data_IF_574949574955
#
_entry.id   IF_574949574955
#
_cell.length_a   1.000
_cell.length_b   1.000
_cell.length_c   1.000
_cell.angle_alpha   90.00
_cell.angle_beta   90.00
_cell.angle_gamma   90.00
#
_symmetry.space_group_name_H-M   'P 1'
#
loop_
_entity.id
_entity.type
_entity.pdbx_description
1 polymer ?
#
# COMPACT_ATOMS: atom_id res chain seq x y z
N UNK A 1 -26.29 13.87 -2.03
CA UNK A 1 -26.40 13.68 -0.72
C UNK A 1 -27.21 12.27 -0.37
N UNK A 2 -26.92 11.81 0.84
CA UNK A 2 -26.54 10.64 1.53
C UNK A 2 -26.48 9.23 0.90
N UNK A 3 -24.72 9.20 0.42
CA UNK A 3 -24.02 7.71 0.20
C UNK A 3 -23.63 7.74 1.19
N UNK A 4 -23.75 8.05 2.09
CA UNK A 4 -22.97 7.82 3.58
C UNK A 4 -23.04 6.11 4.58
N UNK A 5 -22.31 5.65 4.95
CA UNK A 5 -22.37 4.40 5.19
C UNK A 5 -23.26 3.49 5.52
N UNK A 6 -23.50 2.71 4.75
CA UNK A 6 -24.59 1.24 4.87
C UNK A 6 -23.45 0.82 5.73
N UNK A 7 -23.86 -0.04 7.26
CA UNK A 7 -23.46 -0.94 7.76
C UNK A 7 -23.40 -2.23 7.26
N UNK A 8 -23.91 -2.52 6.29
CA UNK A 8 -23.37 -4.19 5.70
C UNK A 8 -22.22 -4.10 4.81
N UNK A 9 -22.52 -2.55 3.92
CA UNK A 9 -20.98 -2.46 3.36
C UNK A 9 -19.83 -2.67 4.40
N UNK A 10 -19.73 -2.15 5.92
CA UNK A 10 -18.58 -2.48 6.54
C UNK A 10 -18.44 -3.82 7.28
N UNK A 11 -19.19 -4.35 7.31
CA UNK A 11 -19.07 -5.77 7.83
C UNK A 11 -18.58 -6.44 6.51
N UNK A 12 -18.74 -5.77 5.46
CA UNK A 12 -18.15 -6.33 4.08
C UNK A 12 -17.05 -5.83 3.58
N UNK A 13 -16.46 -5.13 4.14
CA UNK A 13 -14.69 -4.42 4.12
C UNK A 13 -13.88 -5.49 3.78
N UNK A 14 -13.04 -5.06 3.10
CA UNK A 14 -11.13 -5.84 3.01
C UNK A 14 -11.20 -6.14 4.28
N UNK A 15 -10.81 -4.51 5.28
CA UNK A 15 -10.01 -4.67 6.75
C UNK A 15 -10.91 -5.49 7.45
N UNK A 16 -12.67 -5.79 7.38
CA UNK A 16 -12.81 -6.50 8.24
C UNK A 16 -12.73 -7.81 8.07
N UNK A 17 -12.71 -8.29 6.91
CA UNK A 17 -12.62 -9.36 6.04
C UNK A 17 -11.10 -10.26 6.66
N UNK A 18 -10.02 -9.37 6.81
CA UNK A 18 -8.52 -9.55 6.78
C UNK A 18 -8.76 -9.89 8.30
N UNK A 19 -9.14 -9.15 9.08
CA UNK A 19 -9.01 -8.91 10.77
C UNK A 19 -9.57 -9.94 11.30
N UNK A 20 -11.18 -10.83 10.55
CA UNK A 20 -11.26 -11.77 11.37
C UNK A 20 -10.47 -13.32 10.85
N UNK A 21 -10.01 -12.97 9.33
CA UNK A 21 -9.40 -14.17 9.23
C UNK A 21 -7.97 -14.34 9.81
N UNK A 22 -7.17 -13.11 10.37
CA UNK A 22 -5.90 -13.36 11.08
C UNK A 22 -6.40 -14.01 12.81
N UNK A 23 -7.55 -13.25 13.34
CA UNK A 23 -7.65 -14.13 14.34
C UNK A 23 -8.32 -15.62 14.52
N UNK A 24 -8.63 -15.85 13.29
CA UNK A 24 -8.71 -17.29 13.52
C UNK A 24 -7.68 -18.31 12.25
N UNK A 25 -6.64 -18.00 12.07
CA UNK A 25 -5.65 -18.49 11.84
C UNK A 25 -4.39 -17.84 12.54
N UNK A 26 -3.18 -17.23 12.00
CA UNK A 26 -2.52 -16.26 12.13
C UNK A 26 -2.16 -14.96 11.33
N UNK A 27 -1.56 -13.72 11.69
CA UNK A 27 -1.09 -12.53 10.61
C UNK A 27 0.06 -13.27 9.51
N UNK A 28 0.87 -13.93 9.70
CA UNK A 28 2.02 -14.51 9.13
C UNK A 28 1.02 -15.43 8.35
N UNK A 29 0.17 -16.39 8.30
CA UNK A 29 -0.19 -17.31 7.23
C UNK A 29 -1.13 -16.24 6.28
N UNK A 30 -2.17 -15.55 6.58
CA UNK A 30 -2.78 -14.72 5.75
C UNK A 30 -1.50 -14.01 5.38
N UNK A 31 -0.37 -13.42 5.55
CA UNK A 31 0.34 -12.71 4.73
C UNK A 31 1.21 -13.70 3.89
N UNK A 32 1.62 -14.98 4.15
CA UNK A 32 2.30 -15.72 3.30
C UNK A 32 1.11 -16.03 2.20
N UNK A 33 -0.04 -16.10 2.27
CA UNK A 33 -1.13 -16.46 1.29
C UNK A 33 -1.33 -14.78 0.38
N UNK A 34 -1.43 -13.92 0.84
CA UNK A 34 -1.29 -12.89 -0.09
C UNK A 34 -0.07 -12.80 -0.42
N UNK A 35 1.26 -13.18 -0.52
CA UNK A 35 2.10 -13.14 -0.93
C UNK A 35 2.36 -14.07 -1.92
N UNK A 36 1.82 -15.18 -1.92
CA UNK A 36 1.40 -16.43 -3.15
C UNK A 36 0.91 -15.59 -3.93
N UNK A 37 -0.34 -14.91 -3.86
CA UNK A 37 -1.23 -14.68 -4.61
C UNK A 37 -1.35 -13.37 -5.48
N UNK A 38 -0.13 -12.65 -4.71
CA UNK A 38 0.92 -11.67 -5.28
C UNK A 38 1.61 -12.20 -6.45
N UNK A 39 2.49 -12.66 -5.90
CA UNK A 39 2.80 -13.35 -7.10
C UNK A 39 2.70 -14.50 -7.89
N UNK A 40 1.43 -14.49 -8.41
CA UNK A 40 0.36 -15.47 -9.00
C UNK A 40 0.19 -17.00 -8.93
N UNK A 41 0.27 -17.11 -7.67
CA UNK A 41 0.00 -18.36 -7.31
C UNK A 41 -1.27 -18.91 -7.00
N UNK A 42 -2.06 -19.54 -7.13
CA UNK A 42 -3.56 -19.91 -6.76
C UNK A 42 -3.66 -20.30 -5.29
N UNK A 43 -4.05 -19.38 -3.98
CA UNK A 43 -3.99 -19.76 -3.52
C UNK A 43 -5.63 -20.49 -2.35
N UNK A 44 -6.24 -21.00 -3.45
CA UNK A 44 -8.05 -21.44 -2.97
C UNK A 44 -8.94 -20.37 -3.23
N UNK A 45 -10.21 -20.80 -3.63
CA UNK A 45 -11.65 -20.42 -3.68
C UNK A 45 -11.36 -19.40 -2.36
N UNK A 46 -11.77 -20.16 -1.27
CA UNK A 46 -12.00 -19.43 0.22
C UNK A 46 -10.49 -18.10 0.27
N UNK A 47 -9.74 -18.52 0.07
CA UNK A 47 -8.84 -17.29 0.15
C UNK A 47 -8.85 -15.92 -0.90
N UNK A 48 -9.44 -16.67 -1.99
CA UNK A 48 -9.90 -15.42 -3.21
C UNK A 48 -11.14 -15.12 -2.98
N UNK A 49 -12.15 -15.59 -2.51
CA UNK A 49 -13.17 -14.79 -1.73
C UNK A 49 -13.05 -13.79 -0.50
N UNK A 50 -12.05 -14.38 0.21
CA UNK A 50 -11.19 -13.93 1.20
C UNK A 50 -10.48 -12.32 1.34
N UNK A 51 -9.96 -12.13 0.13
CA UNK A 51 -9.49 -10.97 -0.08
C UNK A 51 -9.86 -10.16 -1.72
N UNK A 52 -10.48 -10.88 -2.56
CA UNK A 52 -11.88 -10.21 -3.36
C UNK A 52 -13.26 -9.82 -3.29
N UNK A 53 -13.79 -11.07 -2.41
CA UNK A 53 -15.14 -10.25 -1.68
C UNK A 53 -16.00 -10.85 -2.78
N UNK A 54 -17.19 -10.44 -3.17
CA UNK A 54 -18.02 -10.21 -4.44
C UNK A 54 -17.49 -10.36 -5.53
N UNK A 55 -16.13 -9.72 -5.88
CA UNK A 55 -15.74 -10.14 -7.54
C UNK A 55 -14.88 -11.10 -7.33
N UNK A 56 -14.31 -11.69 -6.43
CA UNK A 56 -13.57 -13.06 -6.14
C UNK A 56 -15.10 -14.09 -7.21
N UNK A 57 -16.06 -13.94 -6.32
CA UNK A 57 -17.28 -14.69 -6.82
C UNK A 57 -17.09 -14.91 -8.41
N UNK A 58 -17.51 -14.18 -8.71
CA UNK A 58 -17.50 -13.49 -10.34
C UNK A 58 -16.43 -14.79 -11.17
N UNK A 59 -15.24 -14.55 -10.26
CA UNK A 59 -14.34 -15.37 -11.20
C UNK A 59 -14.40 -16.73 -10.68
N UNK A 60 -14.82 -16.52 -9.91
CA UNK A 60 -14.65 -18.26 -9.47
C UNK A 60 -16.41 -18.78 -10.54
N UNK A 61 -17.25 -18.03 -10.80
CA UNK A 61 -18.36 -18.43 -11.61
C UNK A 61 -17.50 -18.21 -13.21
N UNK A 62 -16.30 -18.20 -13.42
CA UNK A 62 -16.02 -18.36 -14.83
C UNK A 62 -15.52 -16.84 -15.57
N UNK A 63 -15.44 -16.30 -14.88
CA UNK A 63 -14.97 -14.56 -15.33
C UNK A 63 -13.77 -15.04 -15.36
N UNK A 64 -13.04 -14.47 -16.44
CA UNK A 64 -11.59 -13.95 -16.85
C UNK A 64 -10.85 -13.53 -15.22
N UNK A 65 -10.03 -14.12 -14.49
CA UNK A 65 -9.18 -13.43 -13.50
C UNK A 65 -8.44 -12.43 -13.80
N UNK A 66 -7.86 -11.65 -14.99
CA UNK A 66 -7.23 -10.83 -15.03
C UNK A 66 -5.76 -10.55 -14.46
N UNK A 67 -5.81 -9.53 -14.17
CA UNK A 67 -4.47 -8.85 -12.55
C UNK A 67 -5.41 -8.96 -11.50
N UNK A 68 -6.74 -9.40 -11.59
CA UNK A 68 -7.39 -9.19 -10.06
C UNK A 68 -6.92 -9.79 -8.53
N UNK A 69 -6.50 -11.12 -8.84
CA UNK A 69 -6.05 -11.98 -8.31
C UNK A 69 -4.66 -11.56 -7.47
N UNK A 70 -3.70 -11.47 -7.87
CA UNK A 70 -2.35 -10.45 -7.69
C UNK A 70 -2.79 -9.00 -7.22
N UNK A 71 -3.56 -8.29 -7.57
CA UNK A 71 -3.96 -6.85 -7.21
C UNK A 71 -4.64 -7.43 -5.45
N UNK A 72 -5.34 -8.23 -5.40
CA UNK A 72 -6.08 -8.45 -4.10
C UNK A 72 -4.99 -8.48 -3.32
N UNK A 73 -4.06 -9.92 -3.83
CA UNK A 73 -3.20 -10.21 -2.89
C UNK A 73 -1.91 -8.91 -1.82
N UNK A 74 -2.08 -8.28 -3.30
CA UNK A 74 -0.68 -6.71 -2.71
C UNK A 74 -1.81 -5.50 -1.90
N UNK A 75 -3.09 -5.71 -1.72
CA UNK A 75 -3.90 -5.35 -1.24
C UNK A 75 -4.07 -5.83 0.40
N UNK A 76 -3.99 -7.28 0.45
CA UNK A 76 -4.19 -8.03 1.84
C UNK A 76 -3.02 -7.80 2.60
N UNK A 77 -1.85 -7.55 1.69
CA UNK A 77 -0.47 -6.72 2.41
C UNK A 77 -0.63 -5.50 3.53
N UNK A 78 -1.70 -4.97 3.42
CA UNK A 78 -2.01 -3.74 4.08
C UNK A 78 -2.45 -4.34 5.42
N UNK A 79 -3.16 -4.95 5.52
CA UNK A 79 -3.56 -5.34 6.53
C UNK A 79 -2.97 -6.70 7.21
N UNK A 80 -2.67 -7.69 6.59
CA UNK A 80 -1.51 -8.49 6.91
C UNK A 80 -0.23 -8.59 6.59
N UNK A 81 1.13 -8.99 7.22
CA UNK A 81 2.49 -8.54 6.92
C UNK A 81 3.64 -9.42 7.57
N UNK A 82 4.18 -9.65 6.91
CA UNK A 82 5.36 -10.24 7.27
C UNK A 82 6.47 -9.98 6.67
N UNK A 83 7.62 -10.47 6.87
CA UNK A 83 9.08 -9.26 6.63
C UNK A 83 9.74 -9.75 5.23
N UNK A 84 9.11 -11.02 5.23
CA UNK A 84 9.18 -11.80 3.88
C UNK A 84 8.58 -11.33 2.44
N UNK A 85 7.42 -10.62 2.79
CA UNK A 85 6.57 -10.01 1.79
C UNK A 85 7.11 -8.70 1.12
N UNK A 86 8.14 -8.12 2.36
CA UNK A 86 8.92 -7.25 1.08
C UNK A 86 9.65 -7.10 0.06
N UNK A 87 10.38 -8.79 0.19
CA UNK A 87 10.97 -9.06 -1.92
C UNK A 87 10.07 -9.22 -2.62
N UNK A 88 8.37 -9.71 -2.05
CA UNK A 88 8.08 -10.39 -3.39
C UNK A 88 7.29 -8.85 -3.89
N UNK A 89 6.93 -7.83 -2.55
CA UNK A 89 6.48 -6.27 -2.92
C UNK A 89 7.59 -5.51 -3.73
N UNK A 90 8.44 -6.02 -3.67
CA UNK A 90 9.67 -5.12 -4.70
C UNK A 90 9.67 -5.44 -5.66
N UNK A 91 9.51 -7.28 -5.69
CA UNK A 91 9.55 -7.79 -7.19
C UNK A 91 8.31 -7.31 -8.11
N UNK A 92 7.39 -6.81 -7.49
CA UNK A 92 5.87 -6.99 -8.23
C UNK A 92 5.39 -4.93 -8.44
N UNK A 93 6.91 -4.27 -8.01
CA UNK A 93 6.63 -2.43 -8.48
C UNK A 93 6.77 -2.75 -10.00
N UNK A 94 7.54 -3.63 -10.72
CA UNK A 94 7.49 -3.66 -11.88
C UNK A 94 6.62 -4.92 -12.59
N UNK A 95 5.55 -4.62 -12.42
CA UNK A 95 4.36 -5.97 -12.85
C UNK A 95 3.71 -5.11 -13.80
N UNK A 96 3.86 -6.48 -15.11
CA UNK A 96 2.96 -5.75 -15.88
C UNK A 96 1.57 -5.30 -15.96
N UNK A 97 0.84 -5.48 -14.82
CA UNK A 97 -0.06 -4.49 -14.65
C UNK A 97 -0.51 -3.41 -13.74
N UNK A 98 -0.86 -2.07 -14.06
CA UNK A 98 -0.64 -1.20 -13.61
C UNK A 98 -0.99 -1.12 -12.21
N UNK A 99 -2.17 -1.64 -11.67
CA UNK A 99 -2.82 -1.89 -10.80
C UNK A 99 -2.12 -2.88 -9.72
N UNK A 100 -1.36 -3.57 -9.85
CA UNK A 100 -0.48 -4.27 -9.25
C UNK A 100 0.84 -3.74 -8.40
N UNK A 101 1.24 -2.98 -9.57
CA UNK A 101 2.31 -2.02 -9.24
C UNK A 101 1.80 -0.65 -8.32
N UNK A 102 0.44 -0.07 -9.09
CA UNK A 102 -0.11 0.71 -7.89
C UNK A 102 -0.14 0.49 -6.26
N UNK A 103 -0.78 -1.08 -6.39
CA UNK A 103 -0.82 -1.14 -4.83
C UNK A 103 0.17 -1.74 -3.87
N UNK A 104 0.95 -2.21 -4.84
CA UNK A 104 2.26 -2.50 -3.99
C UNK A 104 3.19 -1.23 -3.82
N UNK A 105 3.24 -0.11 -4.19
CA UNK A 105 3.81 1.66 -4.26
C UNK A 105 2.31 1.69 -2.57
N UNK A 106 1.54 1.41 -2.37
CA UNK A 106 0.77 1.96 -1.40
C UNK A 106 1.47 1.24 -0.11
N UNK A 107 2.06 -0.57 -0.54
CA UNK A 107 1.90 -1.25 0.43
C UNK A 107 3.48 -0.66 0.73
N UNK A 108 4.12 -0.40 -0.06
CA UNK A 108 6.00 0.42 0.49
C UNK A 108 5.67 1.84 1.38
N UNK A 109 4.81 2.50 1.15
CA UNK A 109 4.24 3.68 2.23
C UNK A 109 3.71 3.07 3.57
N UNK A 110 2.95 2.49 3.63
CA UNK A 110 2.33 2.05 4.78
C UNK A 110 3.34 0.92 5.42
N UNK A 111 3.98 0.11 5.03
CA UNK A 111 4.87 -0.58 5.71
C UNK A 111 6.27 -0.18 6.01
N UNK A 112 6.29 1.31 5.21
CA UNK A 112 7.96 2.21 5.03
C UNK A 112 8.99 1.21 4.83
N UNK A 113 8.86 0.23 3.62
CA UNK A 113 9.41 -0.26 2.96
C UNK A 113 10.94 0.93 2.24
N UNK A 114 12.28 0.48 2.58
CA UNK A 114 13.04 1.20 2.20
C UNK A 114 13.34 0.71 0.50
N UNK A 115 12.11 1.11 -0.60
CA UNK A 115 12.08 0.94 -1.55
C UNK A 115 12.46 2.21 -2.57
N UNK A 116 13.42 3.12 -2.07
CA UNK A 116 13.16 4.38 -2.75
C UNK A 116 13.39 4.49 -4.76
N UNK A 117 14.62 3.58 -4.76
CA UNK A 117 15.45 3.44 -5.80
C UNK A 117 14.25 2.99 -7.28
N UNK A 118 13.39 1.84 -6.50
CA UNK A 118 12.06 1.41 -7.56
C UNK A 118 11.08 2.14 -7.53
N UNK A 119 10.61 3.24 -6.34
CA UNK A 119 9.68 4.18 -6.45
C UNK A 119 9.73 5.20 -7.30
N UNK A 120 11.24 5.61 -7.50
CA UNK A 120 11.56 6.50 -8.59
C UNK A 120 11.45 5.88 -9.90
N UNK A 121 11.42 4.90 -10.03
CA UNK A 121 11.34 4.26 -11.19
C UNK A 121 9.47 4.68 -11.78
N UNK A 122 8.65 4.49 -10.66
CA UNK A 122 7.34 4.77 -11.09
C UNK A 122 6.71 5.96 -11.32
N UNK A 123 7.68 6.85 -10.91
CA UNK A 123 6.85 8.63 -10.67
C UNK A 123 7.08 8.71 -12.66
N UNK A 124 7.38 8.05 -13.06
CA UNK A 124 7.19 7.95 -14.37
C UNK A 124 6.47 7.15 -15.28
N UNK A 125 5.83 6.55 -14.68
CA UNK A 125 4.92 5.06 -14.87
C UNK A 125 3.96 5.54 -16.29
N UNK A 126 3.44 4.72 -17.10
CA UNK A 126 2.48 5.66 -17.86
C UNK A 126 1.20 5.82 -17.57
N UNK A 127 0.69 5.02 -15.98
CA UNK A 127 -0.30 5.23 -15.34
C UNK A 127 -0.16 6.56 -14.43
N UNK A 128 -1.47 7.11 -14.36
CA UNK A 128 -1.14 8.26 -13.63
C UNK A 128 -1.40 7.83 -12.13
N UNK A 129 -2.51 6.51 -12.12
CA UNK A 129 -2.76 6.04 -10.41
C UNK A 129 -1.20 5.33 -9.82
N UNK A 130 -0.42 4.99 -10.81
CA UNK A 130 1.07 4.39 -10.15
C UNK A 130 2.03 5.47 -9.79
N UNK A 131 1.84 6.71 -10.88
CA UNK A 131 2.63 7.78 -10.58
C UNK A 131 2.43 8.13 -9.13
N UNK A 132 1.16 8.46 -9.31
CA UNK A 132 0.50 9.17 -7.92
C UNK A 132 0.83 8.60 -6.39
N UNK A 133 0.34 7.27 -6.96
CA UNK A 133 1.21 6.13 -5.63
C UNK A 133 2.90 6.14 -5.27
N UNK A 134 3.19 6.44 -6.02
CA UNK A 134 4.89 6.53 -6.10
C UNK A 134 5.51 7.34 -4.92
N UNK A 135 4.79 8.77 -5.75
CA UNK A 135 4.90 9.90 -5.35
C UNK A 135 4.71 10.24 -3.78
N UNK A 136 3.63 9.41 -3.61
CA UNK A 136 2.71 9.50 -1.90
C UNK A 136 3.78 8.33 -0.90
N UNK A 137 4.21 7.27 -1.62
CA UNK A 137 5.17 6.74 -1.30
C UNK A 137 6.69 7.02 -1.06
N UNK A 138 7.33 8.17 -1.65
CA UNK A 138 8.81 8.75 -1.97
C UNK A 138 8.60 9.81 -0.56
N UNK A 139 7.09 10.04 -0.48
CA UNK A 139 7.01 11.42 1.00
C UNK A 139 6.95 10.45 2.00
N UNK A 140 6.56 9.30 2.21
CA UNK A 140 6.62 8.35 3.04
C UNK A 140 8.05 7.59 3.51
N UNK A 141 8.82 7.10 2.73
CA UNK A 141 9.95 6.48 3.10
C UNK A 141 11.09 6.96 2.56
N UNK A 142 11.39 8.20 1.65
CA UNK A 142 12.53 9.35 0.85
C UNK A 142 12.60 9.95 2.09
N UNK A 143 13.82 10.55 1.50
CA UNK A 143 14.75 11.42 2.26
C UNK A 143 14.99 12.74 1.19
N UNK A 144 15.30 14.17 2.32
CA UNK A 144 15.64 15.44 1.12
C UNK A 144 16.07 15.65 -0.02
N UNK A 145 17.01 14.20 -0.28
CA UNK A 145 17.98 13.81 -1.44
C UNK A 145 16.46 13.46 -2.88
N UNK A 146 15.20 12.98 -2.31
CA UNK A 146 14.24 12.26 -3.25
C UNK A 146 13.49 14.05 -3.62
N UNK A 147 13.32 14.91 -2.86
CA UNK A 147 12.52 16.05 -2.90
C UNK A 147 12.62 16.71 -4.52
N UNK A 148 14.06 16.69 -5.33
CA UNK A 148 13.57 16.99 -6.71
C UNK A 148 13.15 16.39 -7.36
N UNK A 149 13.04 14.89 -7.32
CA UNK A 149 12.34 14.11 -7.79
C UNK A 149 10.93 14.13 -7.77
N UNK A 150 10.14 14.40 -6.56
CA UNK A 150 8.48 14.90 -6.24
C UNK A 150 8.46 15.67 -7.23
N UNK A 151 9.24 17.22 -6.90
CA UNK A 151 9.21 18.47 -7.08
C UNK A 151 8.74 18.38 -8.74
N UNK A 152 9.11 17.60 -9.68
CA UNK A 152 9.27 17.73 -10.95
C UNK A 152 7.27 17.16 -11.24
N UNK A 153 6.94 16.22 -10.27
CA UNK A 153 5.74 16.34 -10.80
C UNK A 153 4.80 16.51 -10.29
N UNK A 154 5.02 18.47 -9.77
CA UNK A 154 3.80 19.33 -9.85
C UNK A 154 3.39 19.89 -11.54
N UNK A 155 4.15 19.37 -12.40
CA UNK A 155 3.74 20.13 -13.70
C UNK A 155 3.29 18.40 -14.28
N UNK A 156 2.80 17.55 -13.66
CA UNK A 156 2.44 16.60 -14.70
C UNK A 156 0.77 17.11 -15.28
N UNK A 157 0.85 16.51 -15.94
CA UNK A 157 -1.00 16.63 -16.97
C UNK A 157 -1.60 15.82 -16.60
N UNK A 158 -1.82 14.92 -15.06
CA UNK A 158 -2.62 14.84 -14.78
C UNK A 158 -2.57 15.23 -13.22
N UNK A 159 -3.88 15.69 -12.58
CA UNK A 159 -3.99 16.62 -11.80
C UNK A 159 -4.21 16.10 -10.28
N UNK A 160 -4.61 14.82 -10.42
CA UNK A 160 -4.45 13.67 -9.77
C UNK A 160 -2.82 13.13 -8.90
N UNK A 161 -2.00 13.82 -10.26
CA UNK A 161 -0.46 13.22 -9.60
C UNK A 161 0.10 14.19 -9.15
N UNK A 162 -0.18 15.49 -9.85
CA UNK A 162 0.03 16.89 -9.23
C UNK A 162 -0.14 17.32 -7.81
N UNK A 163 -1.35 16.62 -7.25
CA UNK A 163 -1.81 16.69 -5.68
C UNK A 163 -1.24 15.79 -5.30
N UNK A 164 -0.62 14.37 -5.65
CA UNK A 164 0.20 13.45 -5.14
C UNK A 164 1.47 13.91 -5.30
N UNK A 165 2.35 14.93 -5.99
CA UNK A 165 3.43 15.54 -5.55
C UNK A 165 3.65 16.26 -4.28
N UNK A 166 1.84 16.90 -4.65
CA UNK A 166 2.02 18.07 -3.09
C UNK A 166 2.10 17.68 -1.90
N UNK A 167 1.21 16.20 -1.90
CA UNK A 167 1.12 15.57 -0.31
C UNK A 167 2.41 14.88 -0.54
N UNK A 168 3.52 14.29 -1.40
CA UNK A 168 4.52 13.84 -0.96
C UNK A 168 5.32 14.57 -0.74
N UNK A 169 5.74 16.03 -1.12
CA UNK A 169 6.66 17.01 -0.48
C UNK A 169 6.04 17.22 0.84
N UNK A 170 4.68 17.25 1.38
CA UNK A 170 4.72 18.07 2.53
C UNK A 170 4.62 16.25 3.84
N UNK A 171 4.71 15.24 3.22
CA UNK A 171 4.74 14.82 3.76
C UNK A 171 6.60 13.82 4.29
N UNK A 172 7.04 14.31 3.28
CA UNK A 172 8.53 14.40 2.78
C UNK A 172 9.19 15.41 4.25
N UNK A 173 8.57 16.43 4.13
CA UNK A 173 9.01 18.19 4.78
C UNK A 173 8.75 17.66 6.58
N UNK A 174 7.49 16.91 6.71
CA UNK A 174 7.33 17.29 8.13
C UNK A 174 7.84 15.76 9.01
N UNK A 175 8.35 14.76 7.76
CA UNK A 175 9.24 13.57 8.43
C UNK A 175 10.63 14.10 8.83
N UNK A 176 11.10 15.24 8.18
CA UNK A 176 12.42 15.33 8.33
C UNK A 176 12.60 16.38 9.49
N UNK A 177 11.63 17.11 9.23
CA UNK A 177 11.54 18.04 10.66
C UNK A 177 11.45 17.79 12.51
N UNK A 178 10.91 16.63 11.80
CA UNK A 178 10.92 15.74 13.22
C UNK A 178 11.73 15.38 13.89
N UNK A 179 12.64 14.59 12.58
CA UNK A 179 13.76 14.31 12.55
C UNK A 179 15.16 15.05 13.14
N UNK A 180 14.80 16.30 12.76
CA UNK A 180 15.82 17.73 13.36
C UNK A 180 15.72 18.25 14.73
N UNK A 181 14.07 18.03 15.56
CA UNK A 181 13.82 18.64 16.68
C UNK A 181 13.68 17.17 17.21
N UNK A 182 14.85 16.80 18.44
CA UNK A 182 14.84 15.37 19.15
C UNK A 182 14.31 15.70 20.17
N UNK A 183 13.69 16.96 20.32
CA UNK A 183 13.27 17.47 22.15
C UNK A 183 12.24 17.12 22.49
N UNK A 184 11.77 15.53 22.57
CA UNK A 184 10.86 14.82 23.52
C UNK A 184 11.00 13.94 24.17
N UNK A 185 12.56 13.54 24.63
CA UNK A 185 12.76 12.74 26.16
C UNK A 185 12.95 12.85 27.14
N UNK A 186 12.41 13.23 28.10
CA UNK A 186 12.66 12.96 29.27
C UNK A 186 12.57 14.39 29.98
N UNK A 187 11.34 14.81 30.50
CA UNK A 187 11.17 15.43 31.79
C UNK A 187 9.83 14.70 32.18
N UNK A 188 10.08 13.91 33.10
CA UNK A 188 9.69 12.94 33.85
C UNK A 188 10.46 12.21 34.89
N UNK A 189 11.24 12.04 35.92
CA UNK A 189 12.17 11.94 36.70
C UNK A 189 11.90 13.68 37.58
N UNK A 190 11.52 13.40 38.49
CA UNK A 190 12.00 14.43 40.14
C UNK A 190 11.03 13.47 40.86
N UNK A 191 11.71 12.65 41.25
CA UNK A 191 11.89 12.16 42.47
C UNK A 191 12.27 13.87 43.56
N UNK A 192 11.25 14.33 44.40
CA UNK A 192 11.44 14.98 45.50
C UNK A 192 9.73 15.26 46.22
N UNK A 193 9.08 14.80 47.22
CA UNK A 193 9.69 13.98 48.69
C UNK A 193 8.88 13.43 49.14
#
# INVERSE_FOLDING_TARGET
MADGDDPRRREDSLATRMSDAVSRTSEREVALRAMGLLDGLYEGDDFLLLVGGRHARGILNGAPPLYWPEAWGARALLYAWTPEAAKVVEKNLTNRAWRVREACAKVVATRQLPLVRALTVLVTDENARVRGAALRALGAVGSPADEEVIRRALTDPDTSVRVAAHDGLEALAARHEQVLSPAGRHAGESTCS
#
